data_IF_220294519052
#
_entry.id   IF_220294519052
#
_cell.length_a   1.000
_cell.length_b   1.000
_cell.length_c   1.000
_cell.angle_alpha   90.00
_cell.angle_beta   90.00
_cell.angle_gamma   90.00
#
_symmetry.space_group_name_H-M   'P 1'
#
loop_
_entity.id
_entity.type
_entity.pdbx_description
1 polymer ?
#
# COMPACT_ATOMS: atom_id res chain seq x y z
N UNK A 1 -16.96 -55.50 16.16
CA UNK A 1 -16.92 -55.05 15.21
C UNK A 1 -16.33 -53.23 14.78
N UNK A 2 -15.95 -52.51 15.45
CA UNK A 2 -15.47 -51.21 15.80
C UNK A 2 -14.96 -50.50 14.33
N UNK A 3 -15.47 -50.94 12.95
CA UNK A 3 -14.44 -50.52 11.98
C UNK A 3 -15.45 -49.09 11.59
N UNK A 4 -16.29 -48.61 12.00
CA UNK A 4 -17.09 -47.39 11.34
C UNK A 4 -16.72 -45.76 11.89
N UNK A 5 -15.94 -45.60 13.34
CA UNK A 5 -16.17 -44.58 13.58
C UNK A 5 -14.13 -43.74 13.55
N UNK A 6 -13.63 -44.61 13.18
CA UNK A 6 -12.23 -44.09 13.01
C UNK A 6 -12.52 -43.31 11.33
N UNK A 7 -12.85 -43.98 10.28
CA UNK A 7 -12.74 -43.79 8.80
C UNK A 7 -14.10 -41.74 8.95
N UNK A 8 -15.18 -42.10 10.06
CA UNK A 8 -16.19 -40.63 9.82
C UNK A 8 -15.05 -39.98 10.24
N UNK A 9 -14.37 -40.20 11.63
CA UNK A 9 -13.49 -38.88 11.91
C UNK A 9 -12.43 -38.39 11.14
N UNK A 10 -11.51 -39.55 10.32
CA UNK A 10 -10.59 -39.07 9.17
C UNK A 10 -11.38 -38.29 8.06
N UNK A 11 -12.65 -38.65 7.72
CA UNK A 11 -13.12 -37.46 6.67
C UNK A 11 -13.82 -36.14 7.44
N UNK A 12 -14.24 -36.29 8.80
CA UNK A 12 -13.96 -34.89 9.26
C UNK A 12 -12.81 -34.10 9.73
N UNK A 13 -12.17 -34.97 9.52
CA UNK A 13 -10.68 -34.21 9.36
C UNK A 13 -9.92 -33.56 8.22
N UNK A 14 -9.93 -34.56 7.38
CA UNK A 14 -9.52 -34.03 6.06
C UNK A 14 -10.86 -32.49 5.43
N UNK A 15 -11.67 -32.78 5.91
CA UNK A 15 -12.72 -31.73 5.38
C UNK A 15 -12.25 -30.57 6.45
N UNK A 16 -12.00 -29.97 7.52
CA UNK A 16 -11.61 -29.26 8.44
C UNK A 16 -9.88 -28.50 7.73
N UNK A 17 -8.93 -29.62 8.06
CA UNK A 17 -7.80 -29.16 6.97
C UNK A 17 -8.07 -28.63 5.52
N UNK A 18 -9.16 -29.36 5.03
CA UNK A 18 -9.25 -28.80 3.67
C UNK A 18 -9.78 -27.35 3.70
N UNK A 19 -10.51 -26.86 4.60
CA UNK A 19 -11.11 -25.87 4.95
C UNK A 19 -9.74 -24.56 5.44
N UNK A 20 -8.65 -24.79 6.33
CA UNK A 20 -8.26 -24.44 7.26
C UNK A 20 -7.21 -24.04 6.25
N UNK A 21 -6.71 -24.51 5.18
CA UNK A 21 -5.88 -24.61 4.39
C UNK A 21 -6.25 -23.17 3.32
N UNK A 22 -7.84 -23.55 2.55
CA UNK A 22 -8.32 -22.89 2.18
C UNK A 22 -8.34 -21.11 2.71
N UNK A 23 -8.87 -21.22 4.35
CA UNK A 23 -8.62 -19.89 4.95
C UNK A 23 -7.64 -19.35 4.61
N UNK A 24 -6.29 -20.04 5.23
CA UNK A 24 -5.21 -19.95 5.50
C UNK A 24 -4.47 -18.82 4.08
N UNK A 25 -5.15 -19.99 2.95
CA UNK A 25 -4.98 -18.86 1.49
C UNK A 25 -5.39 -17.92 1.55
N UNK A 26 -6.29 -17.35 1.78
CA UNK A 26 -7.34 -16.15 1.83
C UNK A 26 -6.50 -14.88 2.61
N UNK A 27 -6.56 -15.61 3.40
CA UNK A 27 -5.46 -14.53 4.55
C UNK A 27 -4.39 -14.29 4.19
N UNK A 28 -3.50 -15.19 3.18
CA UNK A 28 -2.31 -14.44 2.91
C UNK A 28 -2.39 -13.85 1.22
N UNK A 29 -3.43 -14.06 0.43
CA UNK A 29 -3.82 -13.47 -0.54
C UNK A 29 -3.98 -11.84 0.15
N UNK A 30 -4.74 -11.69 1.06
CA UNK A 30 -5.26 -10.11 1.77
C UNK A 30 -3.71 -9.77 2.31
N UNK A 31 -2.86 -10.34 2.71
CA UNK A 31 -1.84 -9.53 3.30
C UNK A 31 -1.09 -9.49 2.23
N UNK A 32 -0.94 -10.11 0.95
CA UNK A 32 0.08 -9.80 -0.09
C UNK A 32 -0.35 -8.47 -0.85
N UNK A 33 -1.90 -8.30 -1.53
CA UNK A 33 -2.24 -7.40 -1.73
C UNK A 33 -2.28 -5.99 -0.99
N UNK A 34 -2.22 -6.07 0.25
CA UNK A 34 -2.28 -4.64 1.19
C UNK A 34 -0.72 -4.38 0.97
N UNK A 35 0.02 -5.48 1.09
CA UNK A 35 1.86 -5.03 1.08
C UNK A 35 2.12 -4.70 -0.55
N UNK A 36 1.64 -5.12 -1.33
CA UNK A 36 2.00 -4.79 -2.69
C UNK A 36 1.57 -3.14 -3.04
N UNK A 37 0.92 -2.92 -2.47
CA UNK A 37 0.22 -1.52 -2.57
C UNK A 37 1.48 -0.38 -1.84
N UNK A 38 1.74 -1.32 -0.61
CA UNK A 38 2.77 -0.12 0.40
C UNK A 38 3.90 -0.25 0.13
N UNK A 39 4.35 -1.03 -0.63
CA UNK A 39 5.90 -1.15 -0.88
C UNK A 39 6.38 -1.67 -2.20
N UNK A 40 6.46 -1.30 -2.99
CA UNK A 40 7.60 -1.44 -4.16
C UNK A 40 8.66 -0.19 -4.23
N UNK A 41 9.61 -1.31 -3.98
CA UNK A 41 11.58 -0.32 -4.26
C UNK A 41 11.32 -0.11 -5.74
N UNK A 42 11.99 0.96 -5.72
CA UNK A 42 12.21 1.32 -7.92
C UNK A 42 10.78 1.91 -8.21
N UNK A 43 9.95 2.09 -7.83
CA UNK A 43 8.69 2.76 -8.64
C UNK A 43 8.11 3.83 -7.78
N UNK A 44 7.71 4.87 -8.40
CA UNK A 44 7.23 6.19 -8.49
C UNK A 44 5.45 5.88 -7.33
N UNK A 45 5.16 6.33 -6.43
CA UNK A 45 4.43 5.56 -5.74
C UNK A 45 2.85 6.04 -5.76
N UNK A 46 2.94 7.59 -6.95
CA UNK A 46 1.81 7.74 -7.38
C UNK A 46 1.64 7.06 -8.82
N UNK A 47 2.54 6.88 -9.66
CA UNK A 47 2.29 6.55 -11.35
C UNK A 47 2.68 5.62 -11.70
N UNK A 48 3.35 4.74 -10.15
CA UNK A 48 3.92 3.01 -10.86
C UNK A 48 4.76 3.17 -11.64
N UNK A 49 5.47 4.05 -12.41
CA UNK A 49 6.53 4.36 -13.30
C UNK A 49 8.11 3.86 -12.68
N UNK A 50 8.43 3.22 -13.12
CA UNK A 50 10.07 2.47 -13.09
C UNK A 50 10.79 4.00 -12.03
N UNK A 51 11.42 4.64 -11.57
CA UNK A 51 12.69 4.78 -11.16
C UNK A 51 13.77 4.81 -11.39
N UNK A 52 14.41 4.73 -12.09
CA UNK A 52 16.24 4.95 -12.48
C UNK A 52 17.07 4.82 -10.98
N UNK A 53 17.91 4.54 -11.17
CA UNK A 53 19.15 4.03 -10.59
C UNK A 53 19.64 5.50 -10.06
N UNK A 54 20.42 5.73 -10.78
CA UNK A 54 20.31 7.43 -11.05
C UNK A 54 19.59 8.61 -10.06
N UNK A 55 18.48 8.24 -10.74
CA UNK A 55 17.26 9.65 -9.86
C UNK A 55 17.09 8.73 -8.18
N UNK A 56 17.95 8.10 -7.67
CA UNK A 56 17.41 7.94 -6.26
C UNK A 56 18.52 8.75 -5.54
N UNK A 57 19.43 8.87 -6.07
CA UNK A 57 20.56 9.84 -5.52
C UNK A 57 20.68 11.39 -5.30
N UNK A 58 19.60 11.64 -6.53
CA UNK A 58 19.20 13.17 -6.56
C UNK A 58 18.48 13.64 -5.40
N UNK A 59 18.83 13.80 -4.28
CA UNK A 59 17.67 14.66 -3.75
C UNK A 59 17.33 15.94 -4.71
N UNK A 60 16.59 15.85 -4.65
CA UNK A 60 15.98 16.62 -5.77
C UNK A 60 15.63 18.50 -5.38
N UNK A 61 16.42 19.01 -4.84
CA UNK A 61 16.81 20.53 -4.95
C UNK A 61 15.69 21.07 -4.40
N UNK A 62 14.61 20.84 -3.60
CA UNK A 62 13.61 22.06 -2.60
C UNK A 62 14.60 22.57 -1.22
N UNK A 63 15.30 23.01 -1.04
CA UNK A 63 15.78 22.95 0.88
C UNK A 63 15.02 23.06 1.64
N UNK A 64 13.32 23.43 1.07
CA UNK A 64 12.34 23.82 2.00
C UNK A 64 11.24 22.93 2.28
N UNK A 65 11.49 22.14 1.38
CA UNK A 65 10.05 20.99 1.03
C UNK A 65 10.75 19.87 0.87
N UNK A 66 10.83 18.91 2.07
CA UNK A 66 11.06 17.34 2.07
C UNK A 66 9.73 16.81 1.50
N UNK A 67 10.02 16.60 0.02
CA UNK A 67 8.64 15.06 -0.21
C UNK A 67 8.57 14.02 0.43
N UNK A 68 7.40 13.61 1.04
CA UNK A 68 7.78 11.96 1.78
C UNK A 68 7.55 10.73 1.24
N UNK A 69 7.28 10.90 -0.34
CA UNK A 69 6.93 9.86 -1.04
C UNK A 69 8.11 9.47 -1.95
N UNK A 70 8.39 8.61 -2.21
CA UNK A 70 9.42 8.27 -3.66
C UNK A 70 8.42 8.46 -4.90
N UNK A 71 8.71 9.48 -5.70
CA UNK A 71 8.33 10.27 -6.62
C UNK A 71 9.11 10.14 -7.58
N UNK A 72 8.64 9.85 -9.15
CA UNK A 72 9.69 10.34 -10.06
C UNK A 72 9.21 11.54 -10.35
N UNK A 73 10.22 12.37 -10.86
CA UNK A 73 10.26 13.61 -11.50
C UNK A 73 8.85 14.62 -11.49
N UNK A 74 8.65 13.83 -12.52
CA UNK A 74 7.21 14.61 -13.05
C UNK A 74 6.34 14.84 -11.57
N UNK A 75 6.24 13.57 -10.81
CA UNK A 75 4.81 13.49 -9.99
C UNK A 75 5.81 14.49 -8.67
N UNK A 76 7.06 14.33 -8.85
CA UNK A 76 7.28 15.13 -7.63
C UNK A 76 7.22 16.82 -7.80
N UNK A 77 7.44 17.29 -9.39
CA UNK A 77 6.91 18.78 -9.74
C UNK A 77 5.36 18.87 -9.27
N UNK A 78 4.51 17.82 -9.35
CA UNK A 78 3.14 17.95 -9.54
C UNK A 78 2.73 18.22 -7.85
N UNK A 79 3.24 17.16 -7.52
CA UNK A 79 3.49 17.35 -5.68
C UNK A 79 3.91 19.04 -5.40
N UNK A 80 4.74 19.40 -5.58
CA UNK A 80 5.17 20.17 -5.31
C UNK A 80 4.42 21.84 -5.51
N UNK A 81 3.92 21.69 -6.99
CA UNK A 81 2.78 22.38 -7.00
C UNK A 81 1.34 22.60 -6.75
N UNK A 82 1.00 21.03 -5.82
CA UNK A 82 -0.13 20.47 -5.29
C UNK A 82 0.10 21.65 -3.67
N UNK A 83 1.28 21.74 -3.53
CA UNK A 83 1.68 22.25 -2.18
C UNK A 83 1.67 23.96 -2.10
N UNK A 84 2.08 24.14 -3.20
CA UNK A 84 1.75 25.86 -3.38
C UNK A 84 0.35 25.84 -3.99
N UNK A 85 -0.48 25.46 -4.19
CA UNK A 85 -1.68 25.48 -4.72
C UNK A 85 -2.94 25.54 -3.43
N UNK A 86 -2.02 24.68 -2.32
CA UNK A 86 -2.53 24.87 -1.02
C UNK A 86 -2.33 26.02 -0.15
N UNK A 87 -0.89 26.77 -0.51
CA UNK A 87 -0.30 27.90 0.09
C UNK A 87 -0.88 29.49 -0.46
N UNK A 88 -2.22 29.15 -1.55
CA UNK A 88 -2.46 30.29 -2.28
C UNK A 88 -1.84 30.42 -2.97
N UNK A 89 -0.70 30.22 -3.59
CA UNK A 89 0.23 30.70 -4.77
C UNK A 89 -0.10 29.44 -5.57
N UNK A 90 0.67 29.63 -7.31
CA UNK A 90 0.52 28.87 -7.94
C UNK A 90 -0.13 29.53 -9.09
N UNK A 91 0.50 28.95 -10.90
CA UNK A 91 0.06 29.98 -11.91
C UNK A 91 -1.21 29.72 -12.55
N UNK A 92 -2.13 30.57 -12.85
CA UNK A 92 -3.25 30.80 -13.33
C UNK A 92 -3.46 30.56 -14.80
N UNK A 93 -2.46 30.30 -15.37
CA UNK A 93 -2.52 30.02 -16.58
C UNK A 93 -2.02 28.64 -17.06
N UNK A 94 -1.73 27.63 -15.71
CA UNK A 94 -1.72 26.50 -15.39
C UNK A 94 -2.89 25.92 -15.60
N UNK A 95 -3.97 25.87 -16.20
CA UNK A 95 -5.66 25.77 -16.82
C UNK A 95 -5.19 23.68 -16.31
N UNK A 96 -4.80 22.92 -16.56
CA UNK A 96 -4.65 22.16 -16.46
C UNK A 96 -4.52 21.43 -15.36
N UNK A 97 -4.51 21.68 -14.31
CA UNK A 97 -4.27 22.25 -12.76
C UNK A 97 -5.11 22.76 -12.28
N UNK A 98 -6.26 21.89 -12.94
CA UNK A 98 -7.80 22.76 -12.03
C UNK A 98 -8.29 22.39 -10.86
N UNK A 99 -9.28 22.80 -10.30
CA UNK A 99 -9.67 22.04 -8.94
C UNK A 99 -9.80 20.82 -9.10
N UNK A 100 -10.04 20.32 -10.17
CA UNK A 100 -10.07 18.53 -10.12
C UNK A 100 -8.81 17.93 -9.95
N UNK A 101 -7.91 17.95 -10.43
CA UNK A 101 -6.62 17.87 -10.27
C UNK A 101 -6.00 18.18 -8.90
N UNK A 102 -6.87 19.46 -8.31
CA UNK A 102 -6.19 19.53 -6.86
C UNK A 102 -6.87 18.89 -5.82
N UNK A 103 -8.52 18.23 -6.51
CA UNK A 103 -9.13 16.98 -5.26
C UNK A 103 -8.43 15.86 -5.64
N UNK A 104 -8.36 15.48 -7.15
CA UNK A 104 -7.56 14.33 -7.21
C UNK A 104 -6.11 13.73 -6.51
N UNK A 105 -5.20 15.09 -5.87
CA UNK A 105 -4.39 15.09 -4.93
C UNK A 105 -4.78 14.73 -3.79
N UNK A 106 -5.97 15.41 -3.59
CA UNK A 106 -6.32 15.73 -1.78
C UNK A 106 -6.57 14.05 -1.67
N UNK A 107 -7.49 13.37 -2.49
CA UNK A 107 -7.97 11.77 -2.16
C UNK A 107 -6.62 11.15 -2.62
N UNK A 108 -5.70 11.09 -3.19
CA UNK A 108 -4.62 10.40 -3.53
C UNK A 108 -3.88 10.39 -2.20
N UNK A 109 -3.50 11.35 -1.55
CA UNK A 109 -3.15 11.65 0.13
C UNK A 109 -3.69 11.06 1.04
N UNK A 110 -5.56 11.24 1.14
CA UNK A 110 -6.57 10.67 2.06
C UNK A 110 -6.21 8.75 1.87
N UNK A 111 -6.35 8.45 0.73
CA UNK A 111 -6.14 7.36 0.43
C UNK A 111 -4.42 6.55 0.74
N UNK A 112 -3.72 7.43 0.78
CA UNK A 112 -2.22 6.80 1.35
C UNK A 112 -2.19 6.72 3.12
N UNK A 113 -2.56 7.55 3.46
CA UNK A 113 -3.05 8.00 5.20
C UNK A 113 -4.02 6.81 5.17
N UNK A 114 -5.25 6.54 4.49
CA UNK A 114 -5.64 5.12 5.44
C UNK A 114 -5.17 3.91 4.77
N UNK A 115 -4.40 3.45 3.94
CA UNK A 115 -3.95 2.68 3.60
C UNK A 115 -2.53 2.15 4.91
N UNK A 116 -1.77 3.07 4.98
CA UNK A 116 -0.82 3.31 6.48
C UNK A 116 -1.39 3.01 7.51
N UNK A 117 -2.58 3.80 7.90
CA UNK A 117 -3.57 3.66 9.06
C UNK A 117 -4.22 2.01 9.32
N UNK A 118 -4.25 1.55 8.31
CA UNK A 118 -4.82 0.56 7.86
C UNK A 118 -4.01 -1.64 8.69
N UNK A 119 -2.82 -1.20 7.72
CA UNK A 119 -1.43 -1.93 8.07
C UNK A 119 -1.17 -1.81 9.36
N UNK A 120 -1.10 -0.40 9.92
CA UNK A 120 -1.26 -0.40 11.57
C UNK A 120 -2.35 -1.25 12.17
N UNK A 121 -2.72 -1.42 11.97
CA UNK A 121 -4.20 -1.81 12.86
C UNK A 121 -4.04 -3.30 13.47
N UNK A 122 -4.59 -3.35 14.60
CA UNK A 122 -4.34 -4.65 15.64
C UNK A 122 -5.11 -5.42 14.42
N UNK A 123 -6.41 -5.68 14.08
CA UNK A 123 -6.45 -6.69 13.31
C UNK A 123 -5.46 -6.78 12.11
N UNK A 124 -4.69 -5.92 11.37
CA UNK A 124 -3.70 -6.59 10.46
C UNK A 124 -2.57 -7.19 11.09
N UNK A 125 -2.40 -6.72 12.54
CA UNK A 125 -0.89 -7.47 13.35
C UNK A 125 -1.79 -8.59 13.41
N UNK A 126 -2.53 -9.02 13.86
CA UNK A 126 -3.42 -10.16 14.20
C UNK A 126 -3.00 -11.39 13.25
N UNK A 127 -3.53 -10.65 12.02
CA UNK A 127 -3.60 -11.76 10.77
C UNK A 127 -1.84 -11.52 10.17
N UNK A 128 -1.10 -11.10 10.65
CA UNK A 128 0.86 -11.12 10.37
C UNK A 128 1.27 -12.27 11.56
N UNK A 129 0.31 -12.21 12.25
CA UNK A 129 1.13 -12.78 13.99
C UNK A 129 0.12 -14.68 13.79
N UNK A 130 -1.02 -14.89 12.82
CA UNK A 130 -1.75 -15.84 12.94
C UNK A 130 -0.91 -16.07 11.49
N UNK A 131 -0.32 -15.71 10.52
CA UNK A 131 0.22 -16.09 9.41
C UNK A 131 1.40 -16.31 9.82
N UNK A 132 2.53 -15.94 11.05
CA UNK A 132 3.29 -15.74 11.09
C UNK A 132 4.71 -15.46 10.56
N UNK A 133 3.94 -14.12 9.89
CA UNK A 133 4.56 -13.07 8.88
C UNK A 133 5.43 -12.37 9.79
N UNK A 134 6.38 -11.64 9.58
CA UNK A 134 7.16 -10.36 10.15
C UNK A 134 6.15 -9.10 10.36
N UNK A 135 6.09 -8.41 10.80
CA UNK A 135 5.43 -6.83 11.14
C UNK A 135 6.38 -5.90 10.05
N UNK A 136 6.12 -5.34 8.88
CA UNK A 136 7.24 -4.56 8.46
C UNK A 136 7.45 -3.49 9.01
N UNK A 137 6.44 -2.87 9.88
CA UNK A 137 6.56 -1.94 10.83
C UNK A 137 7.10 -1.53 12.68
N UNK A 138 8.06 -3.39 12.90
CA UNK A 138 8.24 -3.53 13.87
C UNK A 138 9.78 -3.30 14.24
#
# INVERSE_FOLDING_TARGET
MPYNIISLNAKLREARDKKDLTERRRKLAAVRNALLEARRPFKCEKCHQPIGAEHLSEDGGHPDLKVPFLFCPSCSEEYLDYIRRLQGQGDPACYWRNEAWLELWKRWLDYQGTVDRYLKSNEFKQLLEELKLPDPYR
#
